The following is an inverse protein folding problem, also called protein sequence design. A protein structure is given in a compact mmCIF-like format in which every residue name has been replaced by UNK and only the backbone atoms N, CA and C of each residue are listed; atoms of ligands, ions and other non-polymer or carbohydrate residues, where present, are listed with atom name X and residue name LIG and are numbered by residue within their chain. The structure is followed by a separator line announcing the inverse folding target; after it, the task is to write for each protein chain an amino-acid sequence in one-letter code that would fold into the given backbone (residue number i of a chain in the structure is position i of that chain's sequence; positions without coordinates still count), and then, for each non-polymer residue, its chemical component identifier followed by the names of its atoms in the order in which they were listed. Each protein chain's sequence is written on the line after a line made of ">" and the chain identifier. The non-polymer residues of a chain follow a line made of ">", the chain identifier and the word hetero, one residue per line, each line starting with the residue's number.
data_IF_077704394299
#
_entry.id   IF_077704394299
#
_cell.length_a   1.000
_cell.length_b   1.000
_cell.length_c   1.000
_cell.angle_alpha   90.00
_cell.angle_beta   90.00
_cell.angle_gamma   90.00
#
_symmetry.space_group_name_H-M   'P 1'
#
loop_
_entity.id
_entity.type
_entity.pdbx_description
1 polymer ?
#
# COMPACT_ATOMS: atom_id res chain seq x y z
N UNK A 1 -5.09 21.18 3.91
CA UNK A 1 -5.45 19.95 3.98
C UNK A 1 -4.46 18.65 3.79
N UNK A 2 -4.51 17.49 3.99
CA UNK A 2 -3.81 16.25 3.76
C UNK A 2 -4.54 15.41 3.45
N UNK A 3 -4.25 14.66 2.25
CA UNK A 3 -5.31 12.97 2.04
C UNK A 3 -4.16 12.12 1.89
N UNK A 4 -4.70 11.37 3.14
CA UNK A 4 -3.64 10.35 3.31
C UNK A 4 -4.11 8.69 2.69
N UNK A 5 -3.15 8.28 2.76
CA UNK A 5 -2.99 6.28 2.16
C UNK A 5 -2.57 5.77 2.95
N UNK A 6 -3.00 4.68 3.70
CA UNK A 6 -2.44 3.83 4.23
C UNK A 6 -1.91 2.60 3.45
N UNK A 7 -0.88 1.86 3.26
CA UNK A 7 0.78 1.42 2.61
C UNK A 7 0.19 -0.08 3.60
N UNK A 8 -0.54 -0.85 3.22
CA UNK A 8 -0.06 -2.63 3.81
C UNK A 8 -0.01 -3.56 2.77
N UNK A 9 0.59 -4.84 3.56
CA UNK A 9 0.82 -5.86 2.54
C UNK A 9 2.25 -6.26 2.94
N UNK A 10 3.40 -6.96 2.03
CA UNK A 10 4.13 -7.34 2.48
C UNK A 10 5.72 -6.43 1.62
N UNK A 11 6.55 -7.42 0.88
CA UNK A 11 7.88 -6.49 0.32
C UNK A 11 7.49 -6.08 -0.77
N UNK A 12 6.58 -6.36 -1.76
CA UNK A 12 6.19 -5.92 -2.78
C UNK A 12 4.89 -4.38 -2.84
N UNK A 13 4.57 -4.22 -1.86
CA UNK A 13 3.90 -3.04 -0.82
C UNK A 13 5.09 -2.31 -0.74
N UNK A 14 5.80 -2.23 0.79
CA UNK A 14 7.54 -1.93 1.10
C UNK A 14 7.56 -1.31 -0.10
N UNK A 15 8.40 -1.83 -0.98
CA UNK A 15 9.22 -1.73 -2.41
C UNK A 15 10.19 -2.28 -2.35
N UNK A 16 10.91 -2.43 -3.16
CA UNK A 16 12.11 -3.30 -3.50
C UNK A 16 12.66 -2.99 -4.65
N UNK A 17 11.93 -2.30 -5.50
CA UNK A 17 12.90 -1.90 -6.89
C UNK A 17 14.23 -1.18 -6.19
N UNK A 18 15.04 -1.04 -7.41
CA UNK A 18 16.46 -1.18 -7.04
C UNK A 18 16.37 1.21 -7.10
N UNK A 19 16.78 1.44 -6.00
CA UNK A 19 16.84 3.14 -5.71
C UNK A 19 17.52 3.80 -7.01
N UNK A 20 18.80 3.10 -7.20
CA UNK A 20 19.21 3.46 -8.63
C UNK A 20 18.45 3.66 -10.16
N UNK A 21 17.93 2.87 -10.42
CA UNK A 21 16.89 2.81 -11.73
C UNK A 21 15.44 3.35 -11.00
N UNK A 22 15.47 4.45 -9.72
CA UNK A 22 14.20 5.11 -9.50
C UNK A 22 13.85 6.60 -10.53
N UNK A 23 12.72 6.05 -11.14
CA UNK A 23 11.88 7.64 -11.80
C UNK A 23 11.98 8.82 -10.94
N UNK A 24 12.24 9.65 -11.57
CA UNK A 24 12.34 11.22 -11.16
C UNK A 24 10.72 11.37 -10.94
N UNK A 25 9.96 11.95 -10.15
CA UNK A 25 8.66 12.08 -9.70
C UNK A 25 9.30 13.75 -9.14
N UNK A 26 8.01 14.52 -9.47
CA UNK A 26 7.51 16.12 -8.19
C UNK A 26 7.10 15.30 -6.80
N UNK A 27 7.98 15.11 -6.04
CA UNK A 27 7.54 15.24 -4.53
C UNK A 27 7.24 16.49 -3.53
N UNK A 28 7.52 17.31 -4.08
CA UNK A 28 6.91 18.66 -3.26
C UNK A 28 5.79 18.62 -2.42
N UNK A 29 4.63 17.79 -3.03
CA UNK A 29 3.20 17.77 -2.60
C UNK A 29 3.36 16.19 -1.37
N UNK A 30 4.19 15.65 -1.41
CA UNK A 30 4.25 14.34 -0.98
C UNK A 30 5.08 14.33 0.45
N UNK A 31 4.06 13.64 1.16
CA UNK A 31 4.98 13.70 2.60
C UNK A 31 4.78 12.10 3.06
N UNK A 32 5.65 12.04 4.21
CA UNK A 32 5.34 10.60 4.87
C UNK A 32 5.10 10.52 6.23
N UNK A 33 4.26 9.88 6.62
CA UNK A 33 4.13 9.37 8.82
C UNK A 33 4.99 8.82 8.55
N UNK A 34 5.69 9.41 9.91
CA UNK A 34 6.78 8.54 10.65
C UNK A 34 7.05 8.94 12.29
N UNK A 35 7.28 8.11 12.90
CA UNK A 35 6.98 8.46 14.28
C UNK A 35 5.96 9.12 14.45
N UNK A 36 5.42 9.11 14.30
CA UNK A 36 3.66 9.86 14.86
C UNK A 36 3.57 11.40 13.94
N UNK A 37 4.54 11.58 13.10
CA UNK A 37 4.48 13.13 12.25
C UNK A 37 4.46 12.70 10.78
N UNK A 38 4.23 13.87 10.19
CA UNK A 38 4.24 14.05 8.64
C UNK A 38 6.21 14.90 8.51
N UNK A 39 6.97 14.05 7.45
CA UNK A 39 7.97 14.24 6.69
C UNK A 39 7.91 14.33 5.42
N UNK A 40 8.83 15.23 5.23
CA UNK A 40 9.20 15.44 3.40
C UNK A 40 9.25 13.88 3.11
N UNK A 41 8.87 13.89 1.54
CA UNK A 41 9.11 12.74 1.22
C UNK A 41 10.72 12.34 1.32
N UNK A 42 11.09 11.06 1.16
CA UNK A 42 12.46 10.64 1.19
C UNK A 42 11.90 9.12 0.61
N UNK A 43 13.45 8.31 -0.17
CA UNK A 43 13.03 7.08 -0.61
C UNK A 43 14.09 6.35 0.55
N UNK A 44 13.87 4.84 0.88
CA UNK A 44 12.33 4.66 0.36
C UNK A 44 11.25 4.64 1.61
N UNK A 45 10.39 4.51 0.80
CA UNK A 45 8.96 5.21 1.36
C UNK A 45 8.59 4.28 2.90
N UNK A 46 8.88 3.23 2.86
CA UNK A 46 9.09 1.95 3.39
C UNK A 46 10.06 0.86 3.75
N UNK A 47 11.12 1.69 4.86
CA UNK A 47 12.21 1.13 5.28
C UNK A 47 12.27 -0.08 6.13
N UNK A 48 11.57 -0.75 5.98
CA UNK A 48 11.16 -2.32 6.64
C UNK A 48 12.65 -3.47 6.69
N UNK A 49 12.87 -2.90 5.66
CA UNK A 49 14.43 -3.49 5.87
C UNK A 49 15.72 -2.42 4.84
N UNK A 50 17.26 -3.45 5.48
CA UNK A 50 18.43 -2.41 4.40
C UNK A 50 18.14 -2.45 3.08
N UNK A 51 17.48 -3.54 2.54
CA UNK A 51 17.75 -3.51 1.19
C UNK A 51 15.91 -3.10 0.85
N UNK A 52 15.54 -2.14 1.52
CA UNK A 52 13.79 -1.26 1.07
C UNK A 52 14.25 -0.65 -0.38
N UNK A 53 13.77 -0.30 -1.51
CA UNK A 53 14.00 0.39 -2.57
C UNK A 53 12.57 0.99 -3.01
N UNK A 54 12.58 1.51 -4.12
CA UNK A 54 11.45 1.76 -5.12
C UNK A 54 9.88 1.48 -4.50
N UNK A 55 9.13 2.15 -3.90
CA UNK A 55 7.58 1.80 -3.56
C UNK A 55 6.36 2.30 -4.59
N UNK A 56 5.62 1.61 -5.24
CA UNK A 56 4.56 1.84 -6.04
C UNK A 56 3.54 2.97 -5.58
N UNK A 57 3.68 3.42 -4.36
CA UNK A 57 3.04 4.68 -3.97
C UNK A 57 3.65 6.12 -4.24
N UNK A 58 4.43 5.71 -4.97
CA UNK A 58 5.60 6.98 -5.74
C UNK A 58 4.48 7.77 -7.09
N UNK A 59 5.07 7.23 -7.85
CA UNK A 59 3.68 7.14 -8.72
C UNK A 59 2.41 7.48 -8.80
N UNK A 60 1.87 6.35 -7.87
CA UNK A 60 0.54 7.14 -7.33
C UNK A 60 0.16 7.94 -6.84
N UNK A 61 1.45 8.60 -5.91
CA UNK A 61 0.74 10.09 -4.63
C UNK A 61 1.62 10.91 -5.36
N UNK A 62 2.55 11.10 -6.62
CA UNK A 62 2.77 12.03 -7.82
C UNK A 62 1.33 12.41 -8.45
N UNK A 63 1.11 10.92 -8.84
CA UNK A 63 -0.10 11.91 -10.09
C UNK A 63 -1.34 12.15 -9.00
N UNK A 64 -2.38 11.72 -7.97
CA UNK A 64 -2.70 12.18 -7.07
C UNK A 64 -2.90 13.79 -6.82
N UNK A 65 -1.49 13.86 -6.41
CA UNK A 65 -1.00 15.52 -5.99
C UNK A 65 -1.02 16.29 -7.48
N UNK A 66 -0.88 15.60 -8.34
CA UNK A 66 -0.61 16.69 -9.85
C UNK A 66 -2.58 16.59 -10.27
N UNK A 67 -2.88 16.00 -9.72
CA UNK A 67 -5.07 16.02 -10.38
C UNK A 67 -5.64 16.91 -9.74
N UNK A 68 -5.32 16.67 -8.12
CA UNK A 68 -5.89 16.75 -6.96
C UNK A 68 -5.72 18.70 -6.35
N UNK A 69 -4.60 18.76 -6.63
CA UNK A 69 -3.41 19.97 -6.26
C UNK A 69 -3.90 19.97 -4.45
N UNK A 70 -3.75 18.80 -4.02
CA UNK A 70 -3.33 18.69 -2.63
C UNK A 70 -2.12 18.18 -1.95
N UNK A 71 -1.37 18.50 -0.99
CA UNK A 71 -1.14 17.06 0.11
C UNK A 71 -1.18 15.67 0.08
N UNK A 72 -0.49 14.60 -0.31
CA UNK A 72 -0.44 13.27 -0.25
C UNK A 72 0.13 13.03 1.14
N UNK A 73 -0.35 12.37 1.94
CA UNK A 73 0.48 11.82 2.73
C UNK A 73 0.16 9.98 2.98
N UNK A 74 1.42 9.74 2.90
CA UNK A 74 1.70 8.11 2.86
C UNK A 74 1.93 7.77 4.10
N UNK A 75 1.23 6.34 3.98
CA UNK A 75 1.33 5.99 5.60
C UNK A 75 2.08 4.66 6.18
N UNK A 76 3.22 4.22 5.98
CA UNK A 76 3.98 2.95 5.28
C UNK A 76 3.60 2.53 6.46
N UNK A 77 3.16 1.02 6.07
CA UNK A 77 2.76 -0.42 7.31
C UNK A 77 3.48 -1.69 6.70
N UNK A 78 3.72 -1.61 5.69
CA UNK A 78 4.06 -3.34 5.48
C UNK A 78 5.08 -3.98 5.66
N UNK A 79 4.97 -4.76 5.70
CA UNK A 79 6.34 -5.91 6.11
C UNK A 79 6.77 -7.10 5.33
N UNK A 80 8.04 -7.30 5.20
CA UNK A 80 8.69 -7.70 4.18
C UNK A 80 8.24 -9.24 4.53
N UNK A 81 7.99 -10.45 3.67
CA UNK A 81 7.93 -12.04 3.98
C UNK A 81 6.69 -12.19 5.25
N UNK A 82 5.67 -11.24 4.90
CA UNK A 82 4.65 -11.71 6.17
C UNK A 82 3.52 -12.47 5.25
N UNK A 83 2.64 -13.46 5.87
CA UNK A 83 1.24 -13.83 5.44
C UNK A 83 0.56 -13.64 5.75
N UNK A 84 -0.57 -13.86 5.70
CA UNK A 84 -1.96 -13.07 6.19
C UNK A 84 -2.45 -13.65 7.69
N UNK A 85 -1.74 -14.49 8.07
CA UNK A 85 -2.17 -15.37 9.63
C UNK A 85 -1.06 -14.28 10.77
N UNK A 86 0.05 -13.36 10.00
CA UNK A 86 0.81 -12.02 10.96
C UNK A 86 -0.09 -10.91 10.62
N UNK A 87 -1.28 -11.04 9.66
CA UNK A 87 -2.22 -9.34 9.58
C UNK A 87 -3.08 -9.67 10.12
N UNK A 88 -3.63 -11.11 10.90
CA UNK A 88 -5.17 -11.04 11.90
C UNK A 88 -5.32 -9.69 12.85
N UNK A 89 -6.36 -9.65 12.95
CA UNK A 89 -7.08 -8.19 14.05
C UNK A 89 -6.23 -9.10 15.46
N UNK A 90 -5.96 -8.08 16.23
CA UNK A 90 -5.34 -7.90 17.51
C UNK A 90 -3.73 -8.60 16.85
N UNK A 91 -2.86 -8.94 15.99
CA UNK A 91 -1.57 -9.20 15.48
C UNK A 91 -0.88 -7.84 15.82
N UNK A 92 0.42 -8.12 15.42
CA UNK A 92 1.06 -6.57 15.71
C UNK A 92 1.39 -6.20 14.83
N UNK A 93 1.21 -6.71 13.36
CA UNK A 93 1.32 -5.91 12.09
C UNK A 93 -0.33 -5.32 12.20
N UNK A 94 -1.17 -5.74 12.43
CA UNK A 94 -2.48 -5.08 12.39
C UNK A 94 -2.39 -4.04 13.14
N UNK A 95 -2.15 -3.91 14.33
CA UNK A 95 -2.25 -3.42 15.70
C UNK A 95 -1.32 -2.49 15.24
N UNK A 96 -0.20 -2.41 14.83
CA UNK A 96 0.46 -1.05 14.32
C UNK A 96 0.32 -0.25 12.94
N UNK A 97 -0.52 -0.92 11.90
CA UNK A 97 -1.32 -0.70 10.89
C UNK A 97 -2.59 0.56 11.31
N UNK A 98 -3.08 -0.17 12.65
CA UNK A 98 -4.42 0.62 13.28
C UNK A 98 -3.61 2.13 14.06
N UNK A 99 -2.70 1.33 14.44
CA UNK A 99 -2.30 2.63 15.30
C UNK A 99 -1.43 4.00 14.67
N UNK A 100 -1.05 3.55 13.57
CA UNK A 100 -0.19 4.76 12.72
C UNK A 100 -1.15 5.00 11.87
N UNK A 101 -2.29 4.57 11.31
CA UNK A 101 -3.60 5.04 10.63
C UNK A 101 -4.41 5.96 11.65
N UNK A 102 -4.79 5.35 12.77
CA UNK A 102 -5.76 6.53 13.60
C UNK A 102 -4.79 7.62 14.05
N UNK A 103 -3.23 7.86 14.43
CA UNK A 103 -2.64 8.65 14.60
C UNK A 103 -2.38 9.60 13.32
N UNK A 104 -2.37 9.35 12.41
CA UNK A 104 -2.49 10.04 10.79
C UNK A 104 -3.62 11.32 10.88
N UNK A 105 -4.62 9.95 11.37
CA UNK A 105 -6.27 10.73 10.72
C UNK A 105 -6.64 11.81 11.87
N UNK A 106 -5.44 12.22 12.66
CA UNK A 106 -5.44 13.44 13.97
C UNK A 106 -5.26 14.60 13.22
N UNK A 107 -4.83 14.51 11.99
CA UNK A 107 -3.92 15.63 11.00
C UNK A 107 -3.92 15.63 9.35
N UNK A 108 -4.71 14.69 9.12
CA UNK A 108 -5.42 14.12 7.61
C UNK A 108 -6.74 13.26 7.64
N UNK A 109 -7.24 12.88 6.15
CA UNK A 109 -8.19 12.15 6.07
C UNK A 109 -7.29 10.91 5.16
N UNK A 110 -7.64 9.85 5.89
CA UNK A 110 -7.63 8.87 4.80
C UNK A 110 -8.58 8.93 3.57
N UNK A 111 -7.95 8.45 2.06
CA UNK A 111 -8.80 8.76 0.93
C UNK A 111 -8.83 7.69 0.39
N UNK A 112 -7.94 6.55 0.74
CA UNK A 112 -7.82 4.81 0.21
C UNK A 112 -6.62 4.02 0.99
N UNK A 113 -7.30 2.56 0.60
CA UNK A 113 -5.77 1.97 1.18
C UNK A 113 -5.39 1.06 0.00
N UNK A 114 -3.63 1.15 0.01
CA UNK A 114 -2.92 0.16 -0.91
C UNK A 114 -2.59 -1.22 0.15
N UNK A 115 -3.23 -2.17 -0.45
CA UNK A 115 -2.88 -3.46 -0.30
C UNK A 115 -2.00 -4.24 -1.24
N UNK A 116 -1.10 -4.58 -0.90
CA UNK A 116 -0.40 -5.60 -1.72
C UNK A 116 0.11 -6.58 -1.03
N UNK A 117 0.01 -8.19 -1.29
CA UNK A 117 0.30 -9.60 -0.34
C UNK A 117 -0.38 -10.83 -1.43
N UNK A 118 0.11 -11.57 -1.17
CA UNK A 118 0.17 -12.88 -1.35
C UNK A 118 0.98 -13.80 -1.44
N UNK A 119 2.03 -13.69 -1.96
CA UNK A 119 3.00 -14.45 -2.10
C UNK A 119 3.33 -15.39 -0.53
N UNK A 120 3.35 -14.64 0.50
CA UNK A 120 3.43 -15.19 1.67
C UNK A 120 2.67 -16.53 1.90
N UNK A 121 1.91 -16.28 1.24
CA UNK A 121 0.57 -17.17 1.55
C UNK A 121 -0.02 -18.51 0.34
N UNK A 122 0.99 -18.44 -0.58
CA UNK A 122 1.06 -19.35 -1.69
C UNK A 122 1.59 -20.81 -1.32
N UNK A 123 1.98 -21.23 0.13
CA UNK A 123 2.72 -22.15 0.89
C UNK A 123 1.65 -22.76 1.73
N UNK A 124 2.04 -24.00 1.87
CA UNK A 124 1.76 -25.00 2.74
C UNK A 124 0.10 -24.75 3.63
N UNK A 125 -0.82 -24.92 2.24
CA UNK A 125 -2.42 -24.68 2.25
C UNK A 125 -3.05 -23.74 2.26
N UNK A 126 -2.48 -22.52 2.43
CA UNK A 126 -2.33 -21.39 3.15
C UNK A 126 -3.08 -20.34 1.73
N UNK A 127 -3.18 -20.70 1.11
CA UNK A 127 -3.54 -19.81 -0.58
C UNK A 127 -5.01 -20.53 -0.34
N UNK A 128 -5.42 -21.70 0.47
CA UNK A 128 -6.90 -22.21 -0.16
C UNK A 128 -8.07 -21.75 0.79
N UNK A 129 -7.64 -21.05 1.90
CA UNK A 129 -8.19 -19.94 2.72
C UNK A 129 -8.10 -18.84 2.92
N UNK A 130 -7.30 -18.20 1.72
CA UNK A 130 -6.85 -16.66 1.30
C UNK A 130 -8.17 -15.56 1.80
N UNK A 131 -9.44 -16.23 0.75
CA UNK A 131 -10.38 -15.11 0.79
C UNK A 131 -10.59 -14.78 2.20
N UNK A 132 -11.32 -15.69 3.23
CA UNK A 132 -11.50 -16.04 3.73
C UNK A 132 -10.89 -15.34 5.05
N UNK A 133 -9.76 -15.28 4.90
CA UNK A 133 -8.62 -14.21 6.31
C UNK A 133 -8.56 -12.83 5.52
N UNK A 134 -8.53 -12.47 4.24
CA UNK A 134 -8.49 -11.39 3.47
C UNK A 134 -9.49 -10.76 4.01
N UNK A 135 -10.94 -11.39 4.01
CA UNK A 135 -12.09 -11.18 4.35
C UNK A 135 -12.25 -10.25 6.17
N UNK A 136 -11.70 -10.84 7.06
CA UNK A 136 -12.02 -10.39 7.94
C UNK A 136 -10.40 -9.12 8.51
N UNK A 137 -9.64 -9.56 7.73
CA UNK A 137 -8.40 -8.12 7.98
C UNK A 137 -9.14 -7.23 7.43
N UNK A 138 -9.95 -7.42 6.30
CA UNK A 138 -10.34 -5.89 5.64
C UNK A 138 -12.16 -5.82 6.28
N UNK A 139 -12.55 -6.57 7.21
CA UNK A 139 -13.72 -6.27 7.47
C UNK A 139 -13.03 -5.11 9.23
N UNK A 140 -12.21 -5.98 9.55
CA UNK A 140 -11.90 -5.40 11.14
C UNK A 140 -11.35 -4.18 10.47
N UNK A 141 -10.29 -3.68 9.50
CA UNK A 141 -9.54 -2.39 9.02
C UNK A 141 -10.98 -1.76 8.85
N UNK A 142 -11.94 -1.84 8.70
CA UNK A 142 -13.00 -0.34 7.74
C UNK A 142 -13.80 -0.18 9.02
N UNK A 143 -14.09 -1.23 9.95
CA UNK A 143 -14.40 -1.24 11.70
C UNK A 143 -13.60 -0.12 12.17
N UNK A 144 -12.23 -0.67 12.62
CA UNK A 144 -11.83 0.25 13.45
C UNK A 144 -10.77 1.30 13.09
N UNK A 145 -11.20 1.97 11.56
CA UNK A 145 -10.16 3.01 11.23
C UNK A 145 -11.91 3.93 10.46
N UNK A 146 -13.11 3.55 10.33
CA UNK A 146 -13.69 4.00 9.72
C UNK A 146 -13.49 4.54 8.63
N UNK A 147 -13.06 3.23 7.97
CA UNK A 147 -12.52 3.72 6.76
C UNK A 147 -14.06 2.82 5.41
N UNK A 148 -15.10 3.17 5.77
CA UNK A 148 -16.26 2.20 4.86
C UNK A 148 -16.87 2.67 3.57
N UNK A 149 -15.92 4.49 3.73
CA UNK A 149 -16.88 5.17 2.41
C UNK A 149 -15.12 5.76 1.81
N UNK A 150 -14.06 4.99 1.61
CA UNK A 150 -13.04 4.91 0.76
C UNK A 150 -12.25 3.44 -0.20
N UNK A 151 -12.08 3.60 -0.96
CA UNK A 151 -11.35 2.44 -1.52
C UNK A 151 -10.08 1.98 -0.91
N UNK A 152 -10.36 0.45 -1.47
CA UNK A 152 -9.30 -0.82 -0.60
C UNK A 152 -9.03 -1.04 -1.94
N UNK A 153 -7.46 -1.10 -2.66
CA UNK A 153 -7.21 -1.32 -3.88
C UNK A 153 -5.72 -2.78 -3.05
N UNK A 154 -6.37 -3.73 -4.12
CA UNK A 154 -5.42 -5.03 -4.23
C UNK A 154 -4.76 -5.08 -5.01
N UNK A 155 -3.48 -5.19 -4.68
CA UNK A 155 -2.93 -5.54 -5.86
C UNK A 155 -2.63 -7.01 -6.70
N UNK A 156 -2.33 -7.60 -7.78
CA UNK A 156 -2.32 -8.93 -8.30
C UNK A 156 -0.95 -9.17 -8.22
N UNK A 157 -0.88 -10.61 -7.44
CA UNK A 157 0.63 -10.89 -8.15
C UNK A 157 1.18 -10.67 -9.12
N UNK A 158 2.79 -10.42 -9.89
CA UNK A 158 3.38 -10.57 -10.68
C UNK A 158 3.31 -11.97 -11.47
N UNK A 159 2.62 -11.47 -12.64
CA UNK A 159 2.89 -12.74 -13.18
C UNK A 159 4.11 -13.62 -13.61
N UNK A 160 5.31 -12.83 -13.25
CA UNK A 160 6.69 -13.90 -13.34
C UNK A 160 7.03 -15.13 -12.28
N UNK A 161 5.99 -14.56 -11.60
CA UNK A 161 6.03 -16.39 -10.34
C UNK A 161 5.31 -16.80 -11.23
N UNK A 162 4.61 -17.01 -11.76
CA UNK A 162 3.99 -18.30 -12.76
C UNK A 162 5.33 -19.14 -13.52
N UNK A 163 6.12 -17.43 -13.78
CA UNK A 163 6.93 -18.37 -15.19
C UNK A 163 8.62 -18.42 -14.26
N UNK A 164 8.87 -17.76 -13.25
CA UNK A 164 10.23 -18.73 -12.80
C UNK A 164 9.83 -18.83 -11.21
N UNK A 165 8.97 -18.78 -10.70
CA UNK A 165 8.20 -19.26 -9.10
C UNK A 165 8.48 -20.87 -8.75
N UNK A 166 8.59 -21.83 -8.26
CA UNK A 166 8.90 -23.09 -7.67
C UNK A 166 7.98 -23.39 -7.02
N UNK A 167 7.56 -24.73 -7.54
CA UNK A 167 6.50 -25.67 -6.50
C UNK A 167 5.79 -24.66 -5.97
N UNK A 168 5.66 -24.55 -4.83
CA UNK A 168 4.54 -23.68 -3.87
C UNK A 168 4.23 -22.21 -4.51
N UNK A 169 5.04 -21.93 -4.76
CA UNK A 169 5.10 -20.30 -4.80
C UNK A 169 3.93 -20.37 -6.08
N UNK A 170 4.18 -20.76 -7.61
CA UNK A 170 3.50 -20.91 -8.62
C UNK A 170 2.04 -21.95 -8.47
N UNK A 171 1.97 -22.49 -7.79
CA UNK A 171 0.88 -23.06 -7.77
C UNK A 171 -0.01 -22.21 -6.61
N UNK A 172 0.47 -21.44 -5.67
CA UNK A 172 -0.44 -20.65 -4.75
C UNK A 172 -0.53 -19.32 -5.50
N UNK A 173 0.10 -19.08 -6.41
CA UNK A 173 -0.37 -17.96 -7.38
C UNK A 173 -1.43 -18.18 -8.35
N UNK A 174 -1.44 -19.34 -9.01
CA UNK A 174 -2.82 -19.56 -9.24
C UNK A 174 -4.47 -19.50 -8.52
N UNK A 175 -3.67 -19.61 -7.19
CA UNK A 175 -5.52 -19.82 -6.30
C UNK A 175 -5.00 -17.95 -6.01
N UNK A 176 -4.20 -17.21 -5.41
CA UNK A 176 -3.90 -16.36 -4.87
C UNK A 176 -4.82 -15.00 -5.48
N UNK A 177 -3.91 -15.26 -7.22
CA UNK A 177 -4.73 -13.93 -7.90
C UNK A 177 -6.09 -13.87 -8.25
N UNK A 178 -6.97 -15.16 -8.84
CA UNK A 178 -8.23 -15.15 -8.14
C UNK A 178 -8.87 -15.06 -7.23
N UNK A 179 -8.32 -15.10 -5.98
CA UNK A 179 -9.25 -15.26 -4.75
C UNK A 179 -9.01 -13.32 -4.91
N UNK A 180 -8.11 -12.80 -4.92
CA UNK A 180 -7.98 -11.27 -4.56
C UNK A 180 -9.02 -10.34 -5.61
N UNK A 181 -8.55 -10.86 -7.31
CA UNK A 181 -10.12 -10.61 -8.17
C UNK A 181 -11.08 -10.51 -7.77
N UNK A 182 -11.64 -12.16 -6.89
CA UNK A 182 -13.01 -12.38 -6.33
C UNK A 182 -13.19 -11.55 -5.18
N UNK A 183 -12.47 -10.95 -4.32
CA UNK A 183 -12.53 -10.05 -3.97
C UNK A 183 -13.03 -8.90 -3.59
N UNK A 184 -12.41 -8.27 -4.94
CA UNK A 184 -13.05 -7.20 -5.30
C UNK A 184 -13.64 -7.01 -5.96
N UNK A 185 -14.18 -7.99 -6.77
CA UNK A 185 -15.68 -7.92 -7.48
C UNK A 185 -16.69 -7.84 -6.16
N UNK A 186 -16.66 -8.80 -5.09
CA UNK A 186 -18.08 -9.31 -3.65
C UNK A 186 -17.61 -8.26 -3.28
N UNK A 187 -17.09 -7.27 -3.19
CA UNK A 187 -16.77 -6.38 -2.28
C UNK A 187 -16.79 -4.51 -2.63
N UNK A 188 -18.00 -3.86 -2.25
CA UNK A 188 -18.17 -2.58 -2.87
C UNK A 188 -16.90 -1.79 -2.06
N UNK A 189 -16.69 -0.54 -2.67
CA UNK A 189 -14.89 0.21 -2.23
C UNK A 189 -13.74 -0.39 -2.82
N UNK A 190 -13.71 -1.47 -3.06
CA UNK A 190 -12.77 -2.80 -3.45
C UNK A 190 -12.24 -2.53 -4.85
N UNK A 191 -11.20 -2.59 -5.16
CA UNK A 191 -10.58 -2.52 -6.82
C UNK A 191 -9.24 -3.50 -6.75
N UNK A 192 -9.39 -4.63 -7.93
CA UNK A 192 -8.52 -4.91 -7.96
C UNK A 192 -7.90 -4.50 -9.09
N UNK A 193 -5.97 -4.43 -8.83
CA UNK A 193 -4.98 -3.63 -10.06
C UNK A 193 -4.36 -4.79 -10.13
N UNK A 194 -3.86 -5.07 -11.69
CA UNK A 194 -3.37 -6.11 -12.24
C UNK A 194 -1.88 -5.71 -12.21
N UNK A 195 -1.18 -6.68 -11.84
CA UNK A 195 0.47 -6.91 -12.13
C UNK A 195 0.44 -7.24 -13.70
N UNK A 196 -0.14 -7.47 -14.16
CA UNK A 196 0.16 -8.23 -15.71
C UNK A 196 0.98 -7.66 -16.20
N UNK A 197 1.95 -8.17 -16.79
CA UNK A 197 3.43 -7.68 -17.56
C UNK A 197 4.29 -7.16 -16.94
N UNK A 198 3.69 -6.95 -15.74
CA UNK A 198 4.72 -6.11 -14.84
C UNK A 198 6.57 -7.37 -14.49
N UNK A 199 7.32 -6.50 -14.58
CA UNK A 199 8.71 -6.92 -14.41
C UNK A 199 9.19 -7.07 -13.04
N UNK A 200 9.96 -8.76 -12.74
CA UNK A 200 10.80 -8.48 -11.43
C UNK A 200 12.00 -7.80 -11.39
N UNK A 201 12.91 -7.48 -10.41
CA UNK A 201 14.30 -8.12 -10.61
C UNK A 201 14.90 -9.28 -10.46
N UNK A 202 16.30 -9.11 -11.03
CA UNK A 202 16.77 -10.38 -10.84
C UNK A 202 16.32 -11.72 -9.59
N UNK A 203 15.93 -11.21 -8.78
CA UNK A 203 15.78 -12.51 -7.79
C UNK A 203 14.21 -12.90 -8.37
N UNK A 204 13.93 -12.41 -9.50
CA UNK A 204 12.56 -13.13 -10.07
C UNK A 204 11.03 -12.85 -8.83
N UNK A 205 11.13 -12.36 -7.93
CA UNK A 205 10.44 -12.18 -6.63
C UNK A 205 9.81 -10.65 -6.67
N UNK A 206 10.51 -10.05 -6.96
CA UNK A 206 10.25 -8.72 -6.32
C UNK A 206 9.64 -8.18 -7.79
N UNK A 207 8.81 -6.68 -7.66
CA UNK A 207 9.07 -5.56 -9.03
C UNK A 207 10.34 -5.03 -9.14
N UNK A 208 10.27 -4.60 -10.23
CA UNK A 208 11.84 -3.71 -10.42
C UNK A 208 11.01 -2.28 -10.25
N UNK A 209 12.26 -1.47 -10.44
CA UNK A 209 11.82 0.12 -10.25
C UNK A 209 10.54 0.44 -11.29
N UNK A 210 11.16 0.12 -12.46
CA UNK A 210 10.13 0.30 -13.63
C UNK A 210 8.94 -0.21 -13.53
N UNK A 211 8.57 -1.28 -12.76
CA UNK A 211 7.65 -1.78 -12.63
C UNK A 211 6.61 -1.36 -11.58
N UNK A 212 7.28 -0.88 -10.42
CA UNK A 212 6.44 -0.40 -9.36
C UNK A 212 6.05 0.97 -9.90
N UNK A 213 6.88 1.35 -10.59
CA UNK A 213 6.22 2.90 -11.26
C UNK A 213 5.13 2.86 -12.11
N UNK A 214 5.03 1.95 -13.01
CA UNK A 214 3.86 1.85 -13.82
C UNK A 214 2.56 1.34 -13.07
N UNK A 215 3.36 0.26 -12.02
CA UNK A 215 2.05 0.03 -10.92
C UNK A 215 1.14 1.04 -10.32
N UNK A 216 1.96 1.78 -9.59
CA UNK A 216 1.47 2.50 -8.85
C UNK A 216 0.82 3.48 -9.86
N UNK A 217 1.19 3.74 -11.08
CA UNK A 217 -0.10 4.40 -11.83
C UNK A 217 -1.43 3.53 -11.92
N UNK A 218 -1.02 2.30 -12.35
CA UNK A 218 -2.31 1.66 -12.50
C UNK A 218 -3.57 1.52 -10.96
N UNK A 219 -2.78 1.79 -10.42
CA UNK A 219 -3.13 1.95 -8.62
C UNK A 219 -4.06 3.42 -8.62
N UNK A 220 -3.16 4.60 -9.39
CA UNK A 220 -4.20 5.60 -9.39
C UNK A 220 -5.32 5.43 -10.11
N UNK A 221 -5.32 5.02 -11.36
CA UNK A 221 -6.30 4.37 -12.71
C UNK A 221 -7.19 3.47 -11.97
N UNK A 222 -7.08 2.44 -10.77
CA UNK A 222 -8.39 1.93 -10.57
C UNK A 222 -8.91 2.52 -9.03
N UNK A 223 -8.37 3.65 -8.11
CA UNK A 223 -8.51 4.51 -7.56
C UNK A 223 -9.89 5.23 -8.33
N UNK A 224 -9.19 5.54 -8.57
CA UNK A 224 -10.34 7.05 -9.86
C UNK A 224 -12.05 5.93 -10.03
N UNK A 225 -11.59 4.81 -10.41
CA UNK A 225 -13.01 3.93 -10.45
C UNK A 225 -13.96 3.74 -9.08
N UNK A 226 -13.46 4.00 -8.00
CA UNK A 226 -13.93 3.36 -6.82
C UNK A 226 -14.08 4.75 -5.93
N UNK A 227 -13.37 5.94 -6.11
CA UNK A 227 -13.78 6.95 -5.09
C UNK A 227 -15.19 7.30 -5.31
N UNK A 228 -15.39 7.57 -4.17
CA UNK A 228 -16.58 8.51 -4.47
C UNK A 228 -16.53 9.66 -3.77
N UNK A 229 -16.88 10.63 -5.42
CA UNK A 229 -16.55 11.46 -6.25
C UNK A 229 -17.18 12.84 -5.13
N UNK A 230 -18.22 12.65 -4.23
CA UNK A 230 -19.30 13.56 -3.06
C UNK A 230 -18.42 13.49 -1.81
N UNK A 231 -17.75 12.33 -1.75
CA UNK A 231 -16.99 12.50 -0.19
C UNK A 231 -16.18 13.93 -0.15
N UNK A 232 -16.18 14.58 0.83
CA UNK A 232 -16.02 15.82 1.22
C UNK A 232 -14.65 15.61 2.72
N UNK A 233 -13.44 16.05 1.79
CA UNK A 233 -12.36 15.44 2.55
C UNK A 233 -12.41 16.65 3.75
N UNK A 234 -12.83 16.75 5.18
CA UNK A 234 -12.43 17.43 6.23
C UNK A 234 -10.76 18.32 6.09
N UNK A 235 -10.46 19.45 6.69
CA UNK A 235 -9.10 20.05 6.87
C UNK A 235 -9.24 19.68 8.00
N UNK A 236 -8.10 18.82 8.89
CA UNK A 236 -7.86 18.89 9.75
C UNK A 236 -7.05 19.86 10.54
N UNK A 237 -7.12 20.16 12.23
CA UNK A 237 -5.62 21.48 12.21
C UNK A 237 -4.19 20.46 12.51
N UNK A 238 -3.51 21.46 12.28
CA UNK A 238 -2.10 20.37 11.86
C UNK A 238 -1.02 20.36 13.76
N UNK A 239 -1.63 19.76 14.77
CA UNK A 239 -1.25 19.69 15.41
C UNK A 239 0.47 19.20 15.78
N UNK A 240 1.23 19.26 14.55
CA UNK A 240 2.56 19.14 14.03
C UNK A 240 2.85 20.57 14.13
N UNK A 241 2.63 21.82 13.71
CA UNK A 241 3.01 23.10 13.90
C UNK A 241 3.60 22.92 14.70
N UNK A 242 3.42 22.56 16.63
CA UNK A 242 3.59 22.82 17.53
C UNK A 242 4.33 22.07 18.05
N UNK A 243 5.02 21.20 17.30
CA UNK A 243 6.44 20.20 17.64
C UNK A 243 7.34 20.43 17.11
N UNK A 244 7.25 21.25 15.57
CA UNK A 244 8.72 21.84 14.99
C UNK A 244 9.43 22.96 15.79
N UNK A 245 10.44 22.78 16.13
CA UNK A 245 11.55 23.82 16.78
C UNK A 245 12.33 24.14 15.92
N UNK A 246 12.84 25.22 16.17
CA UNK A 246 14.22 25.76 15.72
C UNK A 246 15.78 24.81 15.39
N UNK A 247 15.55 23.22 15.87
CA UNK A 247 16.41 22.95 15.53
C UNK A 247 16.45 22.04 14.32
N UNK A 248 15.09 21.86 13.61
CA UNK A 248 14.93 20.93 12.27
C UNK A 248 15.30 22.26 11.16
N UNK A 249 15.57 23.05 11.27
CA UNK A 249 15.82 23.81 10.30
C UNK A 249 17.52 23.72 10.15
N UNK A 250 18.12 23.44 10.96
CA UNK A 250 19.93 23.00 10.90
C UNK A 250 20.21 21.92 10.13
#
# INVERSE_FOLDING_TARGET
>A
MIHSFLLIGQSNMAGRGFLAEAHEIDTKNIILFRSGRWTAFHRPVQPDRSFSGVNLAESFAEKYAAERGVSVGLIPCADGGTCLDQWQEGSLLYDNAVNCARLAQRTSTIAGVLWHQGEGDCYDGRQHVYYEKLEKIFAALRRDLDLYDVPFLVGGLGDFIEIYGNGGLAEGFRVVNPELERYAKDHEMTGFVSAKGLKPNPDNLHFCADALYEFGLRYYEEFKKHEDKNKVFAERSTQDSAIRTVFEAL
#
